data_IF_041238491899
#
_entry.id   IF_041238491899
#
_cell.length_a   1.000
_cell.length_b   1.000
_cell.length_c   1.000
_cell.angle_alpha   90.00
_cell.angle_beta   90.00
_cell.angle_gamma   90.00
#
_symmetry.space_group_name_H-M   'P 1'
#
loop_
_entity.id
_entity.type
_entity.pdbx_description
1 polymer ?
#
# COMPACT_ATOMS: atom_id res chain seq x y z
N UNK A 1 -19.50 -2.39 1.15
CA UNK A 1 -18.25 -3.33 0.40
C UNK A 1 -17.40 -2.78 1.23
N UNK A 2 -16.28 -3.42 1.12
CA UNK A 2 -14.77 -3.20 1.95
C UNK A 2 -14.01 -2.40 0.95
N UNK A 3 -13.91 -1.23 1.36
CA UNK A 3 -12.72 -0.86 0.17
C UNK A 3 -11.48 -0.78 1.01
N UNK A 4 -10.55 -0.87 0.47
CA UNK A 4 -9.19 -1.14 0.72
C UNK A 4 -8.12 0.04 -0.20
N UNK A 5 -7.08 0.29 0.48
CA UNK A 5 -5.80 0.71 -0.39
C UNK A 5 -4.34 -0.07 0.00
N UNK A 6 -3.90 0.64 -1.34
CA UNK A 6 -2.48 -0.39 -1.26
C UNK A 6 -1.76 0.84 -1.09
N UNK A 7 0.01 0.20 -0.90
CA UNK A 7 0.82 0.74 -0.53
C UNK A 7 2.06 0.60 -1.75
N UNK A 8 2.79 0.91 -1.99
CA UNK A 8 3.62 0.89 -2.48
C UNK A 8 5.15 1.55 -2.83
N UNK A 9 6.29 0.47 -2.31
CA UNK A 9 7.54 0.73 -2.55
C UNK A 9 7.90 0.47 -4.06
N UNK A 10 9.18 1.13 -4.29
CA UNK A 10 9.72 1.05 -5.97
C UNK A 10 11.01 1.38 -5.73
N UNK A 11 11.95 0.44 -6.81
CA UNK A 11 13.19 1.30 -6.58
C UNK A 11 13.16 2.23 -8.41
N UNK A 12 14.26 3.08 -8.08
CA UNK A 12 14.38 3.68 -9.00
C UNK A 12 14.16 3.26 -10.65
N UNK A 13 13.26 3.47 -11.65
CA UNK A 13 13.15 3.18 -12.76
C UNK A 13 12.21 2.80 -12.66
N UNK A 14 11.50 1.53 -11.65
CA UNK A 14 10.59 0.49 -12.18
C UNK A 14 9.06 1.03 -12.76
N UNK A 15 9.31 0.08 -13.90
CA UNK A 15 7.85 0.46 -14.56
C UNK A 15 6.84 0.30 -14.15
N UNK A 16 6.08 1.14 -14.47
CA UNK A 16 4.50 0.72 -14.53
C UNK A 16 4.01 -0.57 -14.51
N UNK A 17 4.55 -1.42 -15.39
CA UNK A 17 3.94 -2.81 -15.85
C UNK A 17 4.43 -3.56 -14.81
N UNK A 18 5.25 -3.42 -14.39
CA UNK A 18 5.63 -4.21 -12.90
C UNK A 18 4.97 -3.77 -11.47
N UNK A 19 4.54 -2.49 -11.38
CA UNK A 19 3.72 -2.27 -10.03
C UNK A 19 2.59 -2.69 -10.61
N UNK A 20 2.36 -3.16 -11.53
CA UNK A 20 0.59 -3.58 -12.19
C UNK A 20 0.87 -4.78 -11.84
N UNK A 21 1.37 -5.54 -12.18
CA UNK A 21 1.48 -7.30 -12.28
C UNK A 21 1.54 -7.12 -10.78
N UNK A 22 2.09 -6.54 -10.01
CA UNK A 22 2.29 -6.97 -8.64
C UNK A 22 0.91 -6.53 -8.13
N UNK A 23 0.52 -5.61 -8.30
CA UNK A 23 -1.44 -5.22 -7.84
C UNK A 23 -1.92 -6.45 -8.33
N UNK A 24 -2.12 -6.64 -9.59
CA UNK A 24 -2.74 -7.99 -10.32
C UNK A 24 -2.76 -9.65 -9.31
N UNK A 25 -1.47 -9.56 -8.92
CA UNK A 25 -0.94 -10.93 -8.20
C UNK A 25 -1.81 -10.53 -7.05
N UNK A 26 -1.57 -9.23 -6.19
CA UNK A 26 -1.90 -9.46 -4.98
C UNK A 26 -3.75 -9.32 -4.70
N UNK A 27 -4.34 -9.11 -5.63
CA UNK A 27 -5.64 -8.95 -6.00
C UNK A 27 -6.20 -10.37 -6.35
N UNK A 28 -5.76 -10.65 -7.18
CA UNK A 28 -5.73 -12.43 -6.98
C UNK A 28 -6.00 -13.25 -6.14
N UNK A 29 -4.61 -13.02 -5.46
CA UNK A 29 -4.16 -13.92 -3.90
C UNK A 29 -5.17 -13.40 -2.65
N UNK A 30 -5.45 -12.30 -2.82
CA UNK A 30 -7.04 -12.22 -1.74
C UNK A 30 -8.04 -12.24 -2.00
N UNK A 31 -8.47 -12.19 -3.19
CA UNK A 31 -9.52 -12.44 -3.80
C UNK A 31 -10.65 -11.32 -4.05
N UNK A 32 -9.54 -10.17 -3.72
CA UNK A 32 -10.28 -9.19 -3.84
C UNK A 32 -10.42 -8.36 -5.28
N UNK A 33 -11.64 -7.13 -5.38
CA UNK A 33 -11.64 -6.79 -6.76
C UNK A 33 -10.71 -5.71 -6.76
N UNK A 34 -10.76 -5.07 -7.89
CA UNK A 34 -9.88 -3.53 -8.20
C UNK A 34 -10.93 -2.48 -8.29
N UNK A 35 -12.92 -3.05 -7.99
CA UNK A 35 -13.11 -1.77 -8.04
C UNK A 35 -13.46 -1.71 -6.25
N UNK A 36 -13.01 -1.79 -5.23
CA UNK A 36 -12.78 -2.12 -4.16
C UNK A 36 -11.27 -0.95 -4.09
N UNK A 37 -10.67 -1.05 -4.54
CA UNK A 37 -9.28 0.00 -4.45
C UNK A 37 -9.74 1.61 -4.58
N UNK A 38 -9.66 2.53 -3.26
CA UNK A 38 -10.22 3.57 -3.26
C UNK A 38 -8.40 4.42 -3.30
N UNK A 39 -7.55 3.84 -3.53
CA UNK A 39 -6.27 4.82 -3.53
C UNK A 39 -4.97 3.92 -3.39
N UNK A 40 -3.71 4.70 -3.55
CA UNK A 40 -2.74 4.01 -3.43
C UNK A 40 -1.59 4.67 -3.10
N UNK A 41 -0.89 4.96 -1.94
CA UNK A 41 0.05 5.98 -1.57
C UNK A 41 1.67 5.13 -1.78
N UNK A 42 2.64 6.03 -1.48
CA UNK A 42 3.91 5.85 -1.44
C UNK A 42 4.52 7.08 -0.75
N UNK A 43 5.75 6.86 -0.57
CA UNK A 43 6.59 7.96 0.44
C UNK A 43 7.16 9.10 -1.26
N UNK A 44 7.12 10.44 -0.25
CA UNK A 44 7.63 11.29 -0.80
C UNK A 44 8.84 11.98 -2.17
N UNK A 45 9.69 10.62 -1.48
CA UNK A 45 10.82 10.25 -2.42
C UNK A 45 10.77 10.01 -3.70
N UNK A 46 9.30 9.12 -3.83
CA UNK A 46 9.09 8.68 -5.38
C UNK A 46 7.75 9.57 -5.83
N UNK A 47 7.75 10.74 -5.69
CA UNK A 47 7.07 11.95 -6.26
C UNK A 47 7.80 11.86 -7.70
N UNK A 48 8.62 11.59 -8.02
CA UNK A 48 9.63 12.10 -9.17
C UNK A 48 9.63 10.91 -10.33
N UNK A 49 8.80 9.43 -9.67
CA UNK A 49 9.00 8.19 -9.88
C UNK A 49 8.13 8.03 -11.14
N UNK A 50 8.23 7.63 -12.26
CA UNK A 50 7.19 7.73 -13.69
C UNK A 50 5.99 6.77 -13.50
N UNK A 51 6.83 5.82 -13.11
CA UNK A 51 6.35 4.31 -13.47
C UNK A 51 4.95 4.32 -12.06
N UNK A 52 5.39 5.02 -11.03
CA UNK A 52 4.43 4.80 -9.94
C UNK A 52 3.23 6.28 -10.68
N UNK A 53 3.91 7.52 -10.73
CA UNK A 53 2.90 8.05 -11.77
C UNK A 53 1.84 7.46 -13.09
N UNK A 54 2.09 6.88 -13.57
CA UNK A 54 1.43 6.25 -14.84
C UNK A 54 0.80 4.98 -14.11
N UNK A 55 1.43 4.42 -12.99
CA UNK A 55 -0.09 3.48 -12.60
C UNK A 55 -0.93 4.05 -12.17
N UNK A 56 -0.64 5.03 -11.17
CA UNK A 56 -2.02 5.87 -10.64
C UNK A 56 -3.05 6.40 -11.82
N UNK A 57 -2.87 7.37 -12.87
CA UNK A 57 -2.88 7.13 -14.19
C UNK A 57 -4.07 6.32 -14.77
N UNK A 58 -3.24 5.15 -14.82
CA UNK A 58 -3.70 3.92 -15.54
C UNK A 58 -4.83 3.47 -14.82
N UNK A 59 -4.86 3.05 -13.69
CA UNK A 59 -5.95 3.03 -12.43
C UNK A 59 -6.83 4.27 -12.36
N UNK A 60 -6.69 5.15 -12.51
CA UNK A 60 -7.87 6.25 -12.42
C UNK A 60 -7.93 6.81 -10.76
N UNK A 61 -6.91 5.98 -10.60
CA UNK A 61 -6.94 6.64 -8.71
C UNK A 61 -6.70 7.59 -7.99
N UNK A 62 -6.36 8.31 -7.08
CA UNK A 62 -5.41 9.15 -6.38
C UNK A 62 -3.96 8.47 -5.77
N UNK A 63 -2.92 9.24 -5.86
CA UNK A 63 -1.99 8.99 -5.26
C UNK A 63 -1.64 9.79 -4.31
N UNK A 64 -1.11 9.13 -2.95
CA UNK A 64 -1.57 10.27 -2.06
C UNK A 64 0.14 9.76 -1.99
N UNK A 65 1.29 10.83 -1.59
CA UNK A 65 2.76 10.62 -0.96
C UNK A 65 2.65 10.83 0.58
N UNK A 66 3.32 10.36 1.21
CA UNK A 66 3.65 10.99 2.71
C UNK A 66 5.06 10.99 2.89
N UNK A 67 5.41 11.80 3.55
CA UNK A 67 6.59 12.21 4.43
C UNK A 67 6.92 11.08 5.34
N UNK A 68 8.48 10.79 5.45
CA UNK A 68 9.12 9.53 6.15
C UNK A 68 8.39 9.83 7.73
N UNK A 69 8.25 10.66 8.41
CA UNK A 69 7.74 11.51 9.49
C UNK A 69 6.17 11.35 9.52
N UNK A 70 5.31 11.43 8.45
CA UNK A 70 4.44 10.47 9.05
C UNK A 70 3.96 9.35 8.72
N UNK A 71 4.46 8.53 8.22
CA UNK A 71 4.76 6.85 8.30
C UNK A 71 5.09 6.17 9.79
N UNK A 72 6.06 7.12 10.25
CA UNK A 72 6.55 6.59 11.58
C UNK A 72 5.78 5.70 12.50
N UNK A 73 4.17 6.77 12.65
CA UNK A 73 3.34 5.90 13.98
C UNK A 73 3.12 4.77 13.00
N UNK A 74 3.06 4.03 12.64
CA UNK A 74 3.04 3.11 11.54
C UNK A 74 4.16 1.80 11.63
N UNK A 75 5.32 2.27 12.65
CA UNK A 75 6.21 1.28 12.39
C UNK A 75 6.01 -0.05 13.40
N UNK A 76 5.27 0.34 14.51
CA UNK A 76 4.79 -0.85 15.06
C UNK A 76 4.16 -2.17 14.38
N UNK A 77 3.31 -1.31 13.50
CA UNK A 77 2.44 -2.66 12.70
C UNK A 77 3.17 -3.23 11.51
N UNK A 78 4.31 -3.07 10.92
CA UNK A 78 4.75 -3.64 10.05
C UNK A 78 4.76 -4.83 10.53
N UNK A 79 5.09 -5.48 9.53
CA UNK A 79 4.84 -7.06 9.06
C UNK A 79 6.46 -7.46 9.26
N UNK A 80 6.99 -6.78 8.06
CA UNK A 80 8.61 -6.22 7.71
C UNK A 80 9.41 -5.26 7.83
N UNK A 81 10.76 -5.35 8.78
CA UNK A 81 11.26 -3.86 8.77
C UNK A 81 12.68 -4.26 7.63
N UNK A 82 12.93 -3.16 6.93
CA UNK A 82 13.75 -3.55 5.87
C UNK A 82 14.93 -2.36 6.35
N UNK A 83 16.10 -3.13 6.67
CA UNK A 83 17.28 -2.01 7.27
C UNK A 83 17.51 -1.14 5.78
N UNK A 84 17.61 -1.55 4.47
CA UNK A 84 17.92 -0.51 3.20
C UNK A 84 16.94 0.16 2.99
N UNK A 85 15.57 -0.14 3.50
CA UNK A 85 14.67 1.27 2.70
C UNK A 85 14.78 2.28 3.69
N UNK A 86 15.18 1.68 5.39
CA UNK A 86 15.16 2.30 6.53
C UNK A 86 16.60 3.59 5.95
N UNK A 87 17.64 2.86 5.38
CA UNK A 87 19.20 3.66 5.25
C UNK A 87 18.66 4.87 3.73
N UNK A 88 17.62 4.28 3.36
CA UNK A 88 17.42 5.16 2.19
C UNK A 88 16.02 6.26 2.47
N UNK A 89 15.17 5.74 2.77
CA UNK A 89 14.20 6.59 2.97
C UNK A 89 13.53 7.17 4.55
N UNK A 90 14.38 6.79 5.51
CA UNK A 90 14.03 7.17 6.63
C UNK A 90 12.53 6.30 7.54
N UNK A 91 12.77 5.49 6.63
CA UNK A 91 11.27 4.56 6.67
C UNK A 91 11.32 2.97 6.78
N UNK A 92 11.18 2.04 7.59
CA UNK A 92 11.32 0.74 7.72
C UNK A 92 10.54 -0.29 6.91
N UNK A 93 9.34 0.54 6.38
CA UNK A 93 8.71 -0.51 5.47
C UNK A 93 7.75 0.95 4.80
N UNK A 94 7.90 0.92 3.49
CA UNK A 94 7.63 2.56 2.94
C UNK A 94 5.87 1.70 2.16
N UNK A 95 6.07 0.28 1.88
CA UNK A 95 4.92 -0.31 1.13
C UNK A 95 3.62 -0.26 2.58
N UNK A 96 3.91 -1.00 3.35
CA UNK A 96 2.96 -1.29 4.52
C UNK A 96 2.97 0.26 5.02
N UNK A 97 3.42 0.90 5.67
CA UNK A 97 3.12 2.25 6.19
C UNK A 97 2.87 2.94 5.29
N UNK A 98 2.79 3.28 4.21
CA UNK A 98 1.98 3.61 3.23
C UNK A 98 0.60 3.59 2.85
N UNK A 99 0.30 2.06 3.08
CA UNK A 99 -1.17 1.86 3.19
C UNK A 99 -1.64 1.99 4.05
N UNK A 100 -0.83 1.67 5.54
CA UNK A 100 -1.89 1.80 6.66
C UNK A 100 -2.10 3.52 6.89
N UNK A 101 -1.27 4.02 6.63
CA UNK A 101 -1.06 5.81 6.70
C UNK A 101 -2.78 6.08 5.79
N UNK A 102 -2.64 5.34 4.59
CA UNK A 102 -4.07 5.85 3.30
C UNK A 102 -5.20 5.41 4.15
N UNK A 103 -5.21 4.02 4.28
CA UNK A 103 -6.47 3.40 4.94
C UNK A 103 -6.96 4.49 6.31
N UNK A 104 -6.23 4.59 7.10
CA UNK A 104 -5.61 5.29 8.28
C UNK A 104 -7.04 6.51 8.37
N UNK A 105 -6.32 7.27 7.21
CA UNK A 105 -7.15 8.48 6.75
C UNK A 105 -8.36 8.68 6.38
N UNK A 106 -8.85 7.44 6.31
CA UNK A 106 -10.14 7.07 5.45
C UNK A 106 -11.00 6.82 6.19
N UNK A 107 -10.21 5.71 6.89
CA UNK A 107 -10.87 4.73 7.77
C UNK A 107 -11.13 4.92 9.45
N UNK A 108 -10.29 5.77 9.78
CA UNK A 108 -10.13 5.47 10.87
C UNK A 108 -9.34 4.66 11.74
N UNK A 109 -9.47 3.53 11.64
CA UNK A 109 -8.58 2.70 11.91
C UNK A 109 -8.27 1.84 11.06
N UNK A 110 -6.85 1.36 10.88
CA UNK A 110 -6.70 0.20 10.02
C UNK A 110 -5.39 -1.19 10.28
N UNK A 111 -5.79 -2.22 9.32
CA UNK A 111 -4.95 -3.44 9.58
C UNK A 111 -4.18 -3.42 8.01
N UNK A 112 -3.25 -4.26 7.93
CA UNK A 112 -2.58 -5.08 6.50
C UNK A 112 -3.83 -6.03 6.30
N UNK A 113 -4.17 -5.80 5.06
CA UNK A 113 -4.72 -6.81 4.57
C UNK A 113 -4.06 -7.80 3.79
N UNK A 114 -3.41 -7.63 3.50
CA UNK A 114 -1.82 -8.35 3.12
C UNK A 114 -0.92 -7.46 2.89
N UNK A 115 0.66 -8.56 3.80
CA UNK A 115 1.74 -7.86 4.30
C UNK A 115 2.93 -7.94 2.88
N UNK A 116 3.84 -6.89 3.01
CA UNK A 116 4.69 -6.90 1.83
C UNK A 116 4.74 -7.85 0.90
N UNK A 117 4.38 -7.60 -0.36
CA UNK A 117 5.15 -8.24 -1.18
C UNK A 117 5.84 -7.75 -2.49
N UNK A 118 6.60 -8.53 -3.01
CA UNK A 118 7.76 -8.09 -3.75
C UNK A 118 8.09 -8.52 -5.17
N UNK A 119 7.53 -7.93 -6.01
CA UNK A 119 8.19 -8.53 -7.77
C UNK A 119 9.42 -7.94 -8.01
N UNK A 120 10.39 -8.13 -8.65
CA UNK A 120 11.77 -7.41 -8.66
C UNK A 120 11.67 -5.83 -7.91
N UNK A 121 11.94 -4.82 -8.69
CA UNK A 121 12.14 -3.61 -7.69
C UNK A 121 10.59 -3.33 -7.56
N UNK A 122 9.89 -3.70 -7.07
CA UNK A 122 8.94 -3.41 -6.64
C UNK A 122 7.83 -4.03 -5.27
N UNK A 123 7.25 -3.27 -4.37
CA UNK A 123 6.80 -3.86 -2.89
C UNK A 123 5.58 -3.47 -2.84
N UNK A 124 4.96 -4.08 -2.77
CA UNK A 124 3.25 -3.79 -2.06
C UNK A 124 2.48 -4.20 -0.73
N UNK A 125 1.65 -3.54 -0.66
CA UNK A 125 1.12 -3.88 0.37
C UNK A 125 0.16 -3.62 0.48
N UNK A 126 -1.30 -4.22 1.13
CA UNK A 126 -2.83 -3.40 1.20
C UNK A 126 -3.30 -3.50 2.41
N UNK A 127 -3.81 -2.42 2.96
CA UNK A 127 -4.38 -2.03 4.36
C UNK A 127 -6.20 -1.48 3.83
N UNK A 128 -7.14 -2.22 5.14
CA UNK A 128 -8.15 -1.79 5.07
C UNK A 128 -8.69 -1.69 6.47
N UNK A 129 -9.99 -1.92 6.90
CA UNK A 129 -10.65 -1.77 7.99
C UNK A 129 -10.26 -2.37 8.76
N UNK A 130 -9.68 -1.62 10.18
CA UNK A 130 -9.55 -2.96 11.40
C UNK A 130 -10.57 -3.69 11.57
N UNK A 131 -11.44 -3.45 11.63
CA UNK A 131 -12.85 -3.70 12.28
C UNK A 131 -13.25 -4.51 11.38
N UNK A 132 -13.67 -6.02 11.44
CA UNK A 132 -13.76 -7.02 10.37
C UNK A 132 -14.96 -6.72 10.36
N UNK A 133 -16.03 -6.59 8.54
CA UNK A 133 -16.81 -6.26 8.78
C UNK A 133 -17.97 -6.70 9.51
N UNK A 134 -19.32 -6.13 9.26
CA UNK A 134 -20.48 -6.75 10.21
C UNK A 134 -21.09 -7.42 9.21
N UNK A 135 -20.72 -8.82 9.07
CA UNK A 135 -21.39 -10.11 8.18
C UNK A 135 -22.04 -11.32 9.31
N UNK A 136 -22.92 -11.55 8.72
CA UNK A 136 -23.57 -12.74 9.22
C UNK A 136 -22.71 -13.26 10.12
N UNK A 137 -21.33 -13.57 9.76
CA UNK A 137 -20.55 -14.59 10.51
C UNK A 137 -20.54 -14.14 12.08
N UNK A 138 -20.95 -12.93 12.10
CA UNK A 138 -20.49 -12.09 13.13
C UNK A 138 -21.56 -13.01 14.25
N UNK A 139 -22.59 -12.78 13.93
CA UNK A 139 -23.92 -13.28 14.55
C UNK A 139 -24.37 -14.73 14.65
N UNK A 140 -24.64 -14.83 15.80
CA UNK A 140 -25.33 -16.89 16.22
C UNK A 140 -26.50 -16.53 15.15
#
# INVERSE_FOLDING_TARGET
MPHFYAGFGCRRGCPADTLQRLLDQALDNQGLALADLRGIASISLKADEPGLLQLAERLGLPLVLYHSVQLQPYEPLLSHRSAAAHAHSGCWGVAESAALALASQHLGEARLLLARQVLGPATLALAGSALPPLSCKDFP
#
